data_IF_741437382986
#
_entry.id   IF_741437382986
#
_cell.length_a   1.000
_cell.length_b   1.000
_cell.length_c   1.000
_cell.angle_alpha   90.00
_cell.angle_beta   90.00
_cell.angle_gamma   90.00
#
_symmetry.space_group_name_H-M   'P 1'
#
loop_
_entity.id
_entity.type
_entity.pdbx_description
1 polymer ?
#
# COMPACT_ATOMS: atom_id res chain seq x y z
N UNK A 1 28.10 -11.89 9.56
CA UNK A 1 27.18 -13.40 8.99
C UNK A 1 26.14 -14.31 9.69
N UNK A 2 24.86 -14.49 8.61
CA UNK A 2 24.52 -15.30 9.17
C UNK A 2 23.78 -16.76 8.55
N UNK A 3 23.01 -17.60 9.28
CA UNK A 3 23.02 -18.44 8.37
C UNK A 3 20.97 -18.67 7.59
N UNK A 4 20.55 -19.07 6.92
CA UNK A 4 19.21 -19.02 5.74
C UNK A 4 18.17 -19.22 7.18
N UNK A 5 18.30 -19.09 8.32
CA UNK A 5 17.45 -19.40 9.19
C UNK A 5 17.37 -18.21 10.49
N UNK A 6 18.57 -17.11 10.02
CA UNK A 6 18.39 -15.58 10.66
C UNK A 6 19.56 -15.96 11.69
N UNK A 7 20.15 -17.21 11.63
CA UNK A 7 20.98 -17.16 13.12
C UNK A 7 22.43 -16.69 13.21
N UNK A 8 22.85 -16.01 14.14
CA UNK A 8 24.14 -15.39 13.85
C UNK A 8 25.55 -16.42 14.35
N UNK A 9 26.26 -16.62 12.67
CA UNK A 9 26.90 -17.70 12.45
C UNK A 9 28.73 -16.89 12.86
N UNK A 10 29.17 -15.83 12.43
CA UNK A 10 30.04 -14.78 12.66
C UNK A 10 29.83 -13.65 12.48
N UNK A 11 31.11 -13.02 13.86
CA UNK A 11 30.31 -11.17 13.75
C UNK A 11 32.52 -10.99 13.79
N UNK A 12 32.65 -11.14 12.83
CA UNK A 12 34.44 -10.12 12.95
C UNK A 12 34.32 -8.93 13.29
N UNK A 13 35.52 -9.36 14.18
CA UNK A 13 35.70 -7.80 14.70
C UNK A 13 35.53 -7.17 15.93
N UNK A 14 34.01 -7.78 16.71
CA UNK A 14 32.90 -6.97 17.24
C UNK A 14 33.09 -6.61 18.80
N UNK A 15 34.47 -7.26 19.22
CA UNK A 15 35.18 -6.83 20.21
C UNK A 15 36.20 -5.86 20.02
N UNK A 16 36.49 -5.65 18.87
CA UNK A 16 37.64 -4.73 18.12
C UNK A 16 38.30 -5.57 17.54
N UNK A 17 40.00 -5.13 17.22
CA UNK A 17 40.43 -5.90 16.03
C UNK A 17 40.78 -6.86 16.80
N UNK A 18 40.86 -8.09 15.69
CA UNK A 18 40.83 -9.89 15.68
C UNK A 18 40.27 -10.00 17.67
N UNK A 19 39.15 -9.35 17.97
CA UNK A 19 38.35 -9.82 18.97
C UNK A 19 36.89 -10.57 18.37
N UNK A 20 36.85 -11.47 17.90
CA UNK A 20 35.51 -12.09 16.92
C UNK A 20 34.59 -12.78 17.91
N UNK A 21 35.10 -12.76 18.83
CA UNK A 21 34.12 -13.16 20.63
C UNK A 21 34.63 -12.47 21.86
N UNK A 22 34.37 -11.76 21.80
CA UNK A 22 34.71 -10.83 23.45
C UNK A 22 33.80 -11.68 24.70
N UNK A 23 34.11 -11.80 25.37
CA UNK A 23 33.41 -12.13 26.65
C UNK A 23 32.36 -11.50 27.11
N UNK A 24 31.19 -12.23 27.33
CA UNK A 24 29.71 -11.72 27.44
C UNK A 24 28.63 -11.50 26.14
N UNK A 25 30.03 -11.59 25.12
CA UNK A 25 29.35 -11.91 23.74
C UNK A 25 28.52 -13.45 23.33
N UNK A 26 27.08 -13.04 23.21
CA UNK A 26 26.65 -14.50 22.91
C UNK A 26 25.65 -14.36 21.15
N UNK A 27 26.29 -15.28 20.54
CA UNK A 27 25.67 -15.18 18.78
C UNK A 27 24.13 -15.51 18.82
N UNK A 28 23.56 -16.23 20.20
CA UNK A 28 22.50 -16.37 19.85
C UNK A 28 20.89 -14.94 20.23
N UNK A 29 22.23 -14.16 20.48
CA UNK A 29 21.32 -12.55 21.50
C UNK A 29 21.17 -11.83 20.09
N UNK A 30 22.02 -12.32 19.04
CA UNK A 30 21.98 -11.65 17.77
C UNK A 30 21.72 -11.82 16.36
N UNK A 31 20.80 -12.66 16.66
CA UNK A 31 20.01 -13.36 15.31
C UNK A 31 18.97 -12.45 14.35
N UNK A 32 19.07 -12.45 13.61
CA UNK A 32 17.32 -12.14 12.85
C UNK A 32 16.54 -11.80 13.69
N UNK A 33 15.47 -11.41 13.67
CA UNK A 33 13.98 -11.16 13.89
C UNK A 33 13.37 -11.72 12.80
N UNK A 34 12.48 -12.85 13.17
CA UNK A 34 11.57 -13.11 12.04
C UNK A 34 10.46 -12.01 11.95
N UNK A 35 9.94 -11.90 11.21
CA UNK A 35 8.85 -10.55 10.51
C UNK A 35 8.01 -11.06 9.73
N UNK A 36 6.48 -11.04 10.47
CA UNK A 36 5.38 -11.13 9.27
C UNK A 36 5.34 -10.80 8.20
N UNK A 37 5.60 -11.66 6.92
CA UNK A 37 4.72 -10.94 5.75
C UNK A 37 3.84 -11.40 5.17
N UNK A 38 3.08 -10.87 4.17
CA UNK A 38 1.89 -11.51 2.96
C UNK A 38 2.18 -10.85 1.77
N UNK A 39 2.36 -11.28 0.42
CA UNK A 39 2.33 -10.97 -0.84
C UNK A 39 0.78 -10.95 -1.17
N UNK A 40 0.27 -9.75 -1.27
CA UNK A 40 -0.92 -9.91 -2.19
C UNK A 40 -0.70 -9.51 -3.67
N UNK A 41 -1.23 -10.09 -4.47
CA UNK A 41 -0.55 -9.57 -5.79
C UNK A 41 1.10 -9.54 -5.92
N UNK A 42 1.54 -8.13 -6.33
CA UNK A 42 3.00 -8.00 -6.42
C UNK A 42 3.26 -6.99 -5.31
N UNK A 43 2.09 -6.91 -4.31
CA UNK A 43 2.38 -6.15 -2.99
C UNK A 43 3.08 -7.08 -2.09
N UNK A 44 3.49 -6.39 -1.19
CA UNK A 44 4.56 -6.87 0.25
C UNK A 44 3.82 -6.32 1.19
N UNK A 45 3.42 -6.75 1.87
CA UNK A 45 2.92 -6.21 3.77
C UNK A 45 3.72 -6.89 4.67
N UNK A 46 3.54 -5.91 5.47
CA UNK A 46 4.69 -6.50 6.20
C UNK A 46 4.10 -6.22 7.19
N UNK A 47 4.47 -7.16 8.85
CA UNK A 47 4.04 -6.42 10.58
C UNK A 47 4.94 -6.76 11.27
N UNK A 48 5.70 -5.82 11.69
CA UNK A 48 7.17 -5.98 12.59
C UNK A 48 6.90 -6.79 14.45
N UNK A 49 5.34 -6.10 14.99
CA UNK A 49 5.82 -6.80 15.95
C UNK A 49 4.67 -7.79 16.42
N UNK A 50 4.57 -8.53 14.91
CA UNK A 50 3.55 -9.98 14.91
C UNK A 50 2.37 -9.93 15.48
N UNK A 51 2.11 -9.14 15.75
CA UNK A 51 0.74 -9.32 16.34
C UNK A 51 -0.44 -8.77 15.54
N UNK A 52 -0.59 -8.63 14.54
CA UNK A 52 -1.71 -8.31 13.45
C UNK A 52 -1.98 -9.30 13.04
N UNK A 53 -3.09 -9.40 12.95
CA UNK A 53 -4.30 -10.18 12.70
C UNK A 53 -3.52 -11.05 11.04
N UNK A 54 -4.08 -11.76 10.53
CA UNK A 54 -3.79 -12.51 9.24
C UNK A 54 -4.71 -11.83 8.36
N UNK A 55 -3.85 -11.68 7.33
CA UNK A 55 -3.72 -10.61 6.34
C UNK A 55 -5.09 -10.57 5.39
N UNK A 56 -5.42 -11.54 5.13
CA UNK A 56 -6.77 -11.86 4.53
C UNK A 56 -7.88 -11.56 4.96
N UNK A 57 -7.76 -12.01 6.33
CA UNK A 57 -8.82 -11.13 7.59
C UNK A 57 -8.34 -9.78 7.61
N UNK A 58 -7.29 -9.33 7.76
CA UNK A 58 -7.60 -7.87 8.36
C UNK A 58 -7.56 -6.94 6.66
N UNK A 59 -7.19 -7.33 5.83
CA UNK A 59 -7.57 -6.66 3.79
C UNK A 59 -8.80 -7.25 3.22
N UNK A 60 -9.43 -8.25 3.97
CA UNK A 60 -10.78 -8.87 3.29
C UNK A 60 -11.25 -8.08 2.44
N UNK A 61 -11.80 -6.34 3.11
CA UNK A 61 -12.81 -5.53 2.47
C UNK A 61 -12.15 -5.02 1.08
N UNK A 62 -10.88 -4.98 1.49
CA UNK A 62 -10.58 -4.08 0.29
C UNK A 62 -10.34 -5.37 -1.07
N UNK A 63 -10.00 -6.81 -0.81
CA UNK A 63 -9.84 -7.62 -1.60
C UNK A 63 -10.81 -7.95 -1.99
N UNK A 64 -12.14 -7.79 -1.12
CA UNK A 64 -13.61 -8.08 -2.26
C UNK A 64 -13.93 -6.86 -2.95
N UNK A 65 -13.36 -5.57 -3.28
CA UNK A 65 -13.46 -4.40 -4.00
C UNK A 65 -12.98 -4.53 -4.91
N UNK A 66 -11.73 -5.98 -4.98
CA UNK A 66 -11.08 -6.02 -6.52
C UNK A 66 -11.26 -7.34 -6.73
N UNK A 67 -12.08 -8.43 -6.17
CA UNK A 67 -12.12 -9.55 -6.81
C UNK A 67 -13.23 -9.57 -8.39
N UNK A 68 -13.36 -8.34 -9.33
CA UNK A 68 -14.47 -8.07 -10.29
C UNK A 68 -13.09 -7.89 -11.20
N UNK A 69 -11.90 -7.40 -10.22
CA UNK A 69 -10.38 -7.20 -11.82
C UNK A 69 -9.49 -8.60 -11.75
N UNK A 70 -8.81 -8.65 -12.60
CA UNK A 70 -8.54 -9.27 -12.66
C UNK A 70 -6.42 -8.55 -13.06
N UNK A 71 -6.41 -8.84 -11.87
CA UNK A 71 -4.55 -7.90 -11.80
C UNK A 71 -3.59 -8.57 -12.30
N UNK A 72 -3.47 -9.72 -12.46
CA UNK A 72 -2.63 -10.53 -13.26
C UNK A 72 -2.46 -9.89 -14.78
N UNK A 73 -3.81 -9.24 -15.66
CA UNK A 73 -3.28 -8.53 -16.95
C UNK A 73 -2.37 -7.24 -16.47
N UNK A 74 -2.23 -6.71 -15.60
CA UNK A 74 -1.43 -5.22 -15.68
C UNK A 74 -0.15 -5.86 -15.68
N UNK A 75 0.01 -4.56 -16.85
CA UNK A 75 1.53 -4.66 -16.58
C UNK A 75 2.24 -3.20 -15.99
N UNK A 76 3.57 -3.35 -15.27
CA UNK A 76 4.32 -2.25 -14.61
C UNK A 76 4.47 -1.27 -15.76
N UNK A 77 3.76 -0.15 -15.36
CA UNK A 77 4.41 1.52 -16.44
C UNK A 77 5.44 2.25 -15.78
N UNK A 78 5.38 2.70 -14.97
CA UNK A 78 6.68 3.64 -13.87
C UNK A 78 6.17 3.49 -12.47
N UNK A 79 7.60 3.92 -11.49
CA UNK A 79 7.04 4.59 -10.30
C UNK A 79 7.68 5.94 -10.24
N UNK A 80 6.74 6.90 -9.17
CA UNK A 80 7.20 8.28 -9.32
C UNK A 80 7.53 8.58 -8.28
N UNK A 81 8.98 9.53 -7.64
CA UNK A 81 8.98 9.25 -6.29
C UNK A 81 8.67 10.84 -5.95
N UNK A 82 7.61 11.08 -4.77
CA UNK A 82 7.24 12.94 -5.16
C UNK A 82 8.45 13.69 -4.05
N UNK A 83 9.40 12.63 -3.28
CA UNK A 83 9.93 12.96 -1.96
C UNK A 83 9.24 13.42 -1.02
N UNK A 84 9.92 14.16 -0.59
CA UNK A 84 9.09 15.16 0.82
C UNK A 84 8.64 15.87 0.71
N UNK A 85 7.34 15.69 1.31
CA UNK A 85 6.39 16.86 1.26
C UNK A 85 5.69 17.44 2.67
N UNK A 86 5.82 18.41 3.00
CA UNK A 86 5.69 19.38 3.92
C UNK A 86 4.04 19.45 4.54
N UNK A 87 3.53 17.58 4.40
CA UNK A 87 2.24 17.74 5.32
C UNK A 87 2.26 17.14 6.19
N UNK A 88 1.05 16.27 6.85
CA UNK A 88 0.63 14.95 7.90
C UNK A 88 0.32 13.71 6.68
N UNK A 89 0.94 12.58 6.79
CA UNK A 89 0.47 11.83 5.48
C UNK A 89 -0.80 11.38 5.45
N UNK A 90 -1.46 11.49 6.93
CA UNK A 90 -3.16 11.36 6.80
C UNK A 90 -4.10 12.32 5.99
N UNK A 91 -3.78 13.61 5.84
CA UNK A 91 -4.03 14.27 4.96
C UNK A 91 -3.87 13.99 3.17
N UNK A 92 -2.79 13.79 2.89
CA UNK A 92 -2.79 12.95 1.52
C UNK A 92 -3.62 11.74 1.61
N UNK A 93 -3.74 10.99 2.41
CA UNK A 93 -4.55 10.09 2.49
C UNK A 93 -6.02 10.55 2.07
N UNK A 94 -6.33 11.41 2.79
CA UNK A 94 -7.79 11.91 2.94
C UNK A 94 -7.94 12.47 1.81
N UNK A 95 -7.24 13.33 1.54
CA UNK A 95 -7.31 14.32 -0.12
C UNK A 95 -7.38 13.02 -1.32
N UNK A 96 -7.00 11.94 -1.24
CA UNK A 96 -7.26 10.69 -2.04
C UNK A 96 -8.37 9.87 -2.15
N UNK A 97 -8.79 10.03 -0.84
CA UNK A 97 -9.86 9.04 -0.77
C UNK A 97 -11.33 10.08 -1.01
N UNK A 98 -11.04 11.08 -0.70
CA UNK A 98 -12.50 11.88 -0.88
C UNK A 98 -12.54 12.43 -2.18
N UNK A 99 -14.11 12.57 -2.67
CA UNK A 99 -14.26 12.97 -4.09
C UNK A 99 -14.58 14.40 -4.65
N UNK A 100 -14.59 15.33 -2.93
CA UNK A 100 -15.32 16.64 -2.83
C UNK A 100 -14.46 17.56 -3.93
N UNK A 101 -12.98 17.32 -3.98
CA UNK A 101 -12.05 18.41 -4.20
C UNK A 101 -12.16 18.19 -5.52
N UNK A 102 -12.85 16.98 -6.19
CA UNK A 102 -12.46 16.54 -7.65
C UNK A 102 -12.73 17.27 -8.95
N UNK A 103 -14.33 17.90 -8.30
CA UNK A 103 -15.44 18.76 -9.27
C UNK A 103 -14.94 20.41 -8.95
N UNK A 104 -14.00 20.69 -8.00
CA UNK A 104 -13.03 22.04 -7.97
C UNK A 104 -11.73 22.02 -8.28
N UNK A 105 -10.69 20.96 -8.67
CA UNK A 105 -9.44 20.53 -8.77
C UNK A 105 -9.44 19.98 -10.05
N UNK A 106 -10.23 19.16 -10.14
CA UNK A 106 -9.89 17.99 -11.47
C UNK A 106 -10.63 18.58 -12.59
N UNK A 107 -11.76 19.78 -12.67
CA UNK A 107 -12.53 20.13 -13.66
C UNK A 107 -12.18 19.50 -15.05
N UNK A 108 -11.13 19.25 -15.50
CA UNK A 108 -10.52 19.34 -16.90
C UNK A 108 -9.72 17.91 -17.02
N UNK A 109 -9.38 17.12 -16.02
CA UNK A 109 -9.13 16.05 -15.89
C UNK A 109 -9.91 14.65 -15.78
N UNK A 110 -10.86 15.28 -15.34
CA UNK A 110 -11.98 13.90 -14.93
C UNK A 110 -13.51 14.56 -14.86
N UNK A 111 -14.39 13.80 -15.56
CA UNK A 111 -15.64 13.93 -15.63
C UNK A 111 -16.66 13.18 -14.55
N UNK A 112 -16.02 13.46 -13.26
CA UNK A 112 -16.86 12.88 -12.57
C UNK A 112 -17.34 13.77 -11.55
N UNK A 113 -18.62 13.82 -11.85
CA UNK A 113 -19.65 15.06 -10.70
C UNK A 113 -19.68 14.25 -9.44
N UNK A 114 -19.74 14.91 -8.90
CA UNK A 114 -20.09 14.29 -6.64
C UNK A 114 -20.58 13.74 -6.50
N UNK A 115 -22.19 14.20 -7.22
CA UNK A 115 -23.46 13.60 -6.91
C UNK A 115 -23.28 12.03 -7.58
N UNK A 116 -22.41 11.66 -7.86
CA UNK A 116 -22.19 10.19 -8.91
C UNK A 116 -21.03 9.05 -7.42
N UNK A 117 -20.64 9.68 -7.05
CA UNK A 117 -19.37 9.42 -5.86
C UNK A 117 -20.69 8.96 -5.05
N UNK A 118 -20.06 7.19 -4.38
CA UNK A 118 -20.61 6.65 -3.08
C UNK A 118 -19.39 6.36 -2.21
N UNK A 119 -19.30 6.75 -0.72
CA UNK A 119 -18.69 6.58 0.10
C UNK A 119 -18.78 4.62 0.36
N UNK A 120 -17.16 4.26 0.88
CA UNK A 120 -16.71 3.51 0.96
C UNK A 120 -16.46 2.80 2.48
N UNK A 121 -16.99 2.68 3.22
CA UNK A 121 -16.23 2.23 4.72
C UNK A 121 -16.83 1.10 5.24
N UNK A 122 -15.46 -0.05 5.19
CA UNK A 122 -15.71 -1.36 5.76
C UNK A 122 -14.10 -1.76 6.17
N UNK A 123 -14.79 -2.08 7.37
CA UNK A 123 -13.00 -2.38 8.78
C UNK A 123 -12.12 -1.22 8.41
N UNK A 124 -10.99 -1.82 7.96
CA UNK A 124 -9.82 -0.66 7.65
C UNK A 124 -9.52 -0.26 6.24
N UNK A 125 -11.01 -0.70 5.32
CA UNK A 125 -10.57 -0.19 4.32
C UNK A 125 -11.93 0.43 3.55
N UNK A 126 -11.72 2.11 3.36
CA UNK A 126 -12.14 3.50 3.06
C UNK A 126 -11.71 3.94 2.06
N UNK A 127 -12.47 4.96 1.67
CA UNK A 127 -12.27 5.80 0.39
C UNK A 127 -14.02 5.95 -0.39
N UNK A 128 -14.10 5.91 -1.60
CA UNK A 128 -15.05 6.41 -2.41
C UNK A 128 -14.84 5.60 -3.86
N UNK A 129 -16.47 5.12 -4.50
CA UNK A 129 -16.66 4.94 -6.01
C UNK A 129 -16.98 6.14 -6.67
N UNK A 130 -17.26 5.51 -7.80
CA UNK A 130 -18.06 6.00 -9.04
C UNK A 130 -18.29 5.07 -10.21
N UNK A 131 -19.70 4.87 -10.35
CA UNK A 131 -19.69 4.06 -11.66
C UNK A 131 -19.15 5.49 -13.05
N UNK A 132 -18.88 4.07 -14.29
CA UNK A 132 -18.68 4.75 -15.27
C UNK A 132 -19.65 4.85 -15.81
N UNK A 133 -20.20 5.80 -16.84
CA UNK A 133 -21.23 5.97 -17.53
C UNK A 133 -21.05 4.50 -18.83
N UNK A 134 -22.67 4.48 -18.93
CA UNK A 134 -22.43 3.24 -20.19
C UNK A 134 -21.88 3.62 -21.62
N UNK A 135 -21.95 4.88 -21.68
CA UNK A 135 -21.78 4.78 -23.13
C UNK A 135 -20.23 5.09 -23.36
N UNK A 136 -19.13 5.25 -21.96
CA UNK A 136 -17.93 4.62 -21.89
C UNK A 136 -17.27 3.07 -21.46
N UNK A 137 -18.92 2.41 -21.40
CA UNK A 137 -18.00 0.59 -21.47
C UNK A 137 -18.23 0.04 -22.39
N UNK A 138 -18.10 0.77 -23.67
CA UNK A 138 -17.94 0.08 -25.16
C UNK A 138 -16.70 -0.27 -25.36
N UNK A 139 -15.48 0.00 -24.21
CA UNK A 139 -14.20 -0.46 -24.03
C UNK A 139 -13.88 -1.72 -23.89
N UNK A 140 -13.86 -2.75 -24.58
CA UNK A 140 -13.08 -4.04 -24.42
C UNK A 140 -11.49 -4.65 -23.08
N UNK A 141 -11.52 -3.00 -23.35
CA UNK A 141 -10.01 -2.86 -22.49
C UNK A 141 -10.13 -2.38 -21.56
N UNK A 142 -10.98 -2.15 -20.83
CA UNK A 142 -11.45 -1.77 -19.53
C UNK A 142 -11.37 -2.97 -18.43
N UNK A 143 -10.81 -2.88 -17.54
CA UNK A 143 -10.52 -3.66 -16.31
C UNK A 143 -11.71 -3.64 -14.97
N UNK A 144 -12.41 -2.17 -15.03
CA UNK A 144 -13.62 -2.12 -14.79
C UNK A 144 -14.71 -1.41 -15.17
N UNK A 145 -15.57 -1.45 -14.53
CA UNK A 145 -16.99 0.14 -15.02
C UNK A 145 -16.75 0.76 -13.71
N UNK A 146 -16.04 0.92 -12.66
CA UNK A 146 -15.73 1.25 -11.76
C UNK A 146 -14.66 2.14 -11.28
N UNK A 147 -14.61 2.98 -11.10
CA UNK A 147 -13.41 3.76 -10.84
C UNK A 147 -13.11 3.96 -9.25
N UNK A 148 -12.38 3.17 -8.64
CA UNK A 148 -12.32 2.83 -7.04
C UNK A 148 -11.17 3.77 -6.58
N UNK A 149 -11.18 3.99 -5.18
CA UNK A 149 -10.26 5.03 -4.73
C UNK A 149 -9.93 4.74 -3.37
N UNK A 150 -8.98 3.80 -2.81
CA UNK A 150 -9.29 3.49 -1.66
C UNK A 150 -8.05 3.37 -0.55
N UNK A 151 -7.84 3.60 0.73
CA UNK A 151 -7.24 2.93 1.45
C UNK A 151 -7.43 1.76 2.22
N UNK A 152 -5.86 1.35 2.43
CA UNK A 152 -6.37 0.06 3.94
C UNK A 152 -4.99 0.73 4.96
N UNK A 153 -5.90 0.74 6.05
CA UNK A 153 -4.85 1.72 6.86
C UNK A 153 -3.89 0.68 7.03
N UNK A 154 -2.54 1.43 7.94
CA UNK A 154 -2.51 2.67 8.07
C UNK A 154 -2.17 3.44 6.49
N UNK A 155 -1.19 3.11 5.97
CA UNK A 155 -0.87 4.11 4.53
C UNK A 155 -0.89 3.24 3.19
N UNK A 156 -1.21 1.90 2.85
CA UNK A 156 -1.71 2.13 1.83
C UNK A 156 -2.77 2.10 1.07
N UNK A 157 -2.50 2.86 0.02
CA UNK A 157 -3.78 3.44 -1.16
C UNK A 157 -3.80 3.27 -2.46
N UNK A 158 -4.61 2.71 -3.42
CA UNK A 158 -5.12 1.91 -4.40
C UNK A 158 -6.31 2.31 -4.89
N UNK A 159 -6.01 3.16 -6.31
CA UNK A 159 -6.70 3.88 -7.17
C UNK A 159 -6.93 2.80 -8.84
N UNK A 160 -8.13 2.47 -8.85
CA UNK A 160 -8.79 2.32 -10.30
C UNK A 160 -9.23 3.54 -11.30
N UNK A 161 -8.41 3.57 -12.17
CA UNK A 161 -8.90 4.48 -12.84
C UNK A 161 -9.30 4.01 -14.54
N UNK A 162 -10.19 4.51 -14.80
CA UNK A 162 -10.96 3.84 -16.15
C UNK A 162 -10.45 4.38 -17.40
N UNK A 163 -9.95 3.62 -18.17
CA UNK A 163 -10.30 2.87 -18.86
C UNK A 163 -9.61 1.18 -17.58
N UNK A 164 -8.40 1.45 -17.18
CA UNK A 164 -7.13 -0.19 -17.66
C UNK A 164 -6.00 0.53 -16.31
N UNK A 165 -5.86 1.40 -15.66
CA UNK A 165 -5.03 1.89 -14.90
C UNK A 165 -5.42 1.37 -13.67
N UNK A 166 -4.20 1.47 -12.99
CA UNK A 166 -4.27 1.06 -11.55
C UNK A 166 -2.58 1.97 -10.42
N UNK A 167 -3.72 2.98 -10.27
CA UNK A 167 -2.39 3.58 -9.19
C UNK A 167 -2.18 2.80 -7.67
N UNK A 168 -1.37 3.46 -7.39
CA UNK A 168 -0.72 2.00 -6.06
C UNK A 168 -0.08 3.66 -5.31
N UNK A 169 -0.44 4.27 -3.73
CA UNK A 169 0.15 5.30 -3.44
C UNK A 169 0.54 4.48 -2.01
N UNK A 170 2.09 5.20 -1.69
CA UNK A 170 2.53 4.53 -0.35
C UNK A 170 3.15 5.93 0.21
N UNK A 171 2.31 6.43 1.64
CA UNK A 171 2.76 7.89 2.37
C UNK A 171 3.45 6.92 3.24
N UNK A 172 4.60 7.42 3.82
CA UNK A 172 5.57 6.92 4.90
C UNK A 172 6.13 8.20 5.45
N UNK A 173 5.59 7.86 6.35
CA UNK A 173 5.53 9.03 7.63
C UNK A 173 6.95 9.24 8.36
N UNK A 174 7.23 10.57 8.31
CA UNK A 174 8.88 10.62 8.59
C UNK A 174 9.31 11.77 10.06
N UNK A 175 7.68 12.46 10.06
CA UNK A 175 7.24 13.27 11.15
C UNK A 175 5.68 13.52 11.09
N UNK A 176 5.07 14.27 12.44
CA UNK A 176 3.78 14.20 12.40
C UNK A 176 3.53 15.90 11.33
N UNK A 177 4.93 16.61 10.38
CA UNK A 177 4.26 17.62 9.59
C UNK A 177 4.95 17.02 8.45
N UNK A 178 5.32 16.04 8.12
CA UNK A 178 6.31 15.25 6.82
C UNK A 178 5.62 14.14 6.61
#
# INVERSE_FOLDING_TARGET
SYDLKGKLKAAPHVGGTNQHKPKGFNFSDHGLKSIKIHVWHDWIFINFNGKAKKFEEYARPLIKKFDDIDLTKLKYATTLDFGKINTNWKFLIENFIEPYHVQFVHKTTTNQPLKDHYTIVDGMCYGSGVDVNEEDTNNDSALSVTSKYLSLFPNFIIGTYFPNQIGVYLNIPISPGI
#
